data_IF_941668059791
#
_entry.id   IF_941668059791
#
_cell.length_a   1.000
_cell.length_b   1.000
_cell.length_c   1.000
_cell.angle_alpha   90.00
_cell.angle_beta   90.00
_cell.angle_gamma   90.00
#
_symmetry.space_group_name_H-M   'P 1'
#
loop_
_entity.id
_entity.type
_entity.pdbx_description
1 polymer ?
#
# COMPACT_ATOMS: atom_id res chain seq x y z
N UNK A 1 13.03 -22.58 -13.55
CA UNK A 1 12.95 -21.62 -12.35
C UNK A 1 12.69 -22.50 -11.02
N UNK A 2 13.25 -22.41 -9.98
CA UNK A 2 13.08 -22.96 -9.28
C UNK A 2 12.08 -22.07 -8.11
N UNK A 3 10.65 -22.42 -7.87
CA UNK A 3 10.00 -21.77 -7.23
C UNK A 3 10.45 -22.31 -5.78
N UNK A 4 10.74 -21.16 -4.56
CA UNK A 4 10.70 -21.31 -3.04
C UNK A 4 9.63 -20.64 -2.62
N UNK A 5 9.29 -21.33 -1.22
CA UNK A 5 8.81 -21.48 -0.02
C UNK A 5 9.38 -19.96 0.79
N UNK A 6 8.28 -18.97 0.78
CA UNK A 6 8.63 -18.32 2.05
C UNK A 6 8.84 -18.33 3.48
N UNK A 7 9.09 -20.09 3.53
CA UNK A 7 9.13 -20.47 4.78
C UNK A 7 8.82 -20.98 5.17
N UNK A 8 7.21 -20.93 5.34
CA UNK A 8 6.11 -21.91 5.84
C UNK A 8 5.27 -22.94 4.97
N UNK A 9 4.48 -23.87 5.19
CA UNK A 9 4.30 -24.74 4.56
C UNK A 9 3.47 -24.10 2.89
N UNK A 10 3.57 -24.95 1.97
CA UNK A 10 2.94 -24.47 0.32
C UNK A 10 2.40 -25.33 0.43
N UNK A 11 1.10 -25.30 -0.27
CA UNK A 11 0.07 -26.19 -1.00
C UNK A 11 1.19 -26.52 -2.22
N UNK A 12 1.62 -27.73 -2.49
CA UNK A 12 2.05 -28.42 -3.52
C UNK A 12 1.33 -28.64 -4.95
N UNK A 13 2.10 -27.53 -5.65
CA UNK A 13 1.30 -26.80 -7.54
C UNK A 13 1.64 -28.61 -8.27
N UNK A 14 0.23 -29.14 -8.00
CA UNK A 14 0.64 -30.41 -9.09
C UNK A 14 -0.01 -29.95 -10.45
N UNK A 15 0.13 -30.35 -11.23
CA UNK A 15 -0.78 -29.88 -12.40
C UNK A 15 -1.99 -29.75 -12.77
N UNK A 16 -2.98 -30.80 -12.41
CA UNK A 16 -4.11 -30.63 -11.83
C UNK A 16 -4.63 -29.33 -10.91
N UNK A 17 -3.96 -29.17 -10.21
CA UNK A 17 -3.60 -27.63 -9.59
C UNK A 17 -3.88 -26.72 -10.10
N UNK A 18 -2.55 -26.50 -10.91
CA UNK A 18 -2.72 -24.89 -11.39
C UNK A 18 -3.14 -25.05 -12.48
N UNK A 19 -3.57 -26.21 -13.37
CA UNK A 19 -4.94 -26.36 -14.69
C UNK A 19 -6.12 -25.64 -14.20
N UNK A 20 -6.63 -25.96 -12.87
CA UNK A 20 -7.63 -25.22 -12.61
C UNK A 20 -7.72 -23.81 -12.59
N UNK A 21 -6.51 -23.36 -12.39
CA UNK A 21 -6.47 -21.48 -12.32
C UNK A 21 -6.68 -21.27 -13.70
N UNK A 22 -6.14 -22.04 -14.58
CA UNK A 22 -6.28 -21.35 -15.64
C UNK A 22 -7.80 -21.32 -16.49
N UNK A 23 -8.95 -22.05 -16.07
CA UNK A 23 -9.97 -21.97 -16.37
C UNK A 23 -10.67 -19.89 -16.14
N UNK A 24 -10.10 -19.57 -15.40
CA UNK A 24 -10.33 -18.55 -14.70
C UNK A 24 -9.84 -17.28 -15.41
N UNK A 25 -9.23 -17.33 -16.66
CA UNK A 25 -8.95 -16.34 -17.46
C UNK A 25 -9.01 -16.56 -19.37
N UNK A 26 -8.81 -15.55 -19.88
CA UNK A 26 -8.81 -15.70 -21.41
C UNK A 26 -7.55 -15.95 -21.99
N UNK A 27 -6.82 -15.43 -21.27
CA UNK A 27 -5.02 -15.70 -21.89
C UNK A 27 -4.63 -17.08 -21.53
N UNK A 28 -3.92 -17.47 -22.31
CA UNK A 28 -3.41 -18.60 -22.65
C UNK A 28 -1.88 -18.72 -21.75
N UNK A 29 -2.14 -20.07 -21.05
CA UNK A 29 -0.72 -20.62 -19.98
C UNK A 29 0.26 -19.97 -20.47
N UNK A 30 0.86 -19.78 -21.23
CA UNK A 30 2.15 -18.75 -21.91
C UNK A 30 2.42 -17.75 -22.40
N UNK A 31 1.05 -17.07 -22.16
CA UNK A 31 1.07 -15.52 -22.44
C UNK A 31 2.23 -14.98 -21.34
N UNK A 32 2.32 -14.05 -21.43
CA UNK A 32 3.43 -13.26 -20.97
C UNK A 32 2.88 -11.98 -20.38
N UNK A 33 2.36 -12.37 -19.09
CA UNK A 33 1.34 -10.97 -18.20
C UNK A 33 2.32 -9.85 -17.62
N UNK A 34 3.35 -10.54 -17.38
CA UNK A 34 4.69 -9.14 -17.32
C UNK A 34 5.89 -9.84 -17.53
N UNK A 35 7.14 -8.81 -17.45
CA UNK A 35 8.03 -8.60 -17.53
C UNK A 35 8.80 -7.63 -16.04
N UNK A 36 9.39 -8.50 -14.94
CA UNK A 36 9.28 -8.51 -13.94
C UNK A 36 10.57 -7.87 -13.31
N UNK A 37 10.91 -7.21 -12.39
CA UNK A 37 11.97 -6.23 -12.13
C UNK A 37 12.71 -6.94 -11.67
N UNK A 38 14.10 -6.57 -11.18
CA UNK A 38 15.25 -7.24 -10.31
C UNK A 38 16.02 -8.07 -11.18
N UNK A 39 15.30 -9.62 -11.73
CA UNK A 39 15.51 -10.89 -12.29
C UNK A 39 15.45 -10.53 -13.73
N UNK A 40 14.87 -9.73 -14.35
CA UNK A 40 14.00 -9.49 -15.84
C UNK A 40 13.26 -10.33 -16.39
N UNK A 41 12.45 -10.98 -15.47
CA UNK A 41 12.03 -12.03 -15.62
C UNK A 41 10.84 -12.24 -16.80
N UNK A 42 10.47 -12.75 -17.75
CA UNK A 42 8.84 -12.53 -18.20
C UNK A 42 8.42 -13.98 -17.44
N UNK A 43 6.97 -13.49 -17.05
CA UNK A 43 6.06 -13.69 -16.15
C UNK A 43 4.84 -14.75 -16.80
N UNK A 44 4.93 -15.40 -16.89
CA UNK A 44 3.53 -16.48 -17.86
C UNK A 44 2.65 -16.03 -16.86
N UNK A 45 1.34 -16.46 -17.30
CA UNK A 45 0.11 -16.74 -16.49
C UNK A 45 0.20 -18.05 -15.51
N UNK A 46 1.27 -19.47 -16.33
CA UNK A 46 1.17 -20.43 -15.71
C UNK A 46 2.04 -20.75 -14.55
N UNK A 47 3.00 -19.25 -14.59
CA UNK A 47 3.92 -18.85 -13.24
C UNK A 47 3.14 -18.15 -12.33
N UNK A 48 1.98 -17.26 -12.63
CA UNK A 48 1.15 -17.24 -11.87
C UNK A 48 0.54 -18.31 -11.04
N UNK A 49 -0.08 -18.82 -11.98
CA UNK A 49 -1.18 -20.43 -11.01
C UNK A 49 -0.11 -21.10 -10.40
N UNK A 50 0.76 -21.53 -10.79
CA UNK A 50 2.00 -22.14 -9.66
C UNK A 50 1.96 -21.25 -8.26
N UNK A 51 2.37 -19.98 -8.31
CA UNK A 51 2.26 -19.46 -7.31
C UNK A 51 1.34 -19.29 -6.52
N UNK A 52 -0.10 -19.00 -6.86
CA UNK A 52 -1.29 -19.00 -6.46
C UNK A 52 -1.61 -20.47 -5.85
N UNK A 53 -1.71 -21.61 -6.20
CA UNK A 53 -1.47 -22.46 -5.40
C UNK A 53 -0.43 -22.64 -4.31
N UNK A 54 0.42 -22.48 -4.53
CA UNK A 54 1.58 -22.35 -3.62
C UNK A 54 0.93 -21.56 -1.91
N UNK A 55 0.93 -20.16 -2.21
CA UNK A 55 -0.10 -19.50 -1.45
C UNK A 55 -0.80 -19.70 -0.75
N UNK A 56 -1.82 -20.71 -1.43
CA UNK A 56 -3.54 -21.70 -1.07
C UNK A 56 -4.32 -20.75 -1.56
N UNK A 57 -3.75 -19.61 -2.60
CA UNK A 57 -5.63 -18.97 -2.94
C UNK A 57 -6.04 -20.13 -3.92
N UNK A 58 -7.96 -19.76 -4.17
CA UNK A 58 -8.39 -20.43 -4.85
C UNK A 58 -8.37 -20.20 -6.29
N UNK A 59 -8.92 -20.95 -7.11
CA UNK A 59 -8.84 -21.17 -8.51
C UNK A 59 -9.62 -19.36 -9.39
N UNK A 60 -10.90 -18.86 -8.95
CA UNK A 60 -11.52 -18.03 -9.19
C UNK A 60 -10.82 -16.71 -8.78
N UNK A 61 -9.92 -16.96 -8.15
CA UNK A 61 -8.89 -15.34 -7.38
C UNK A 61 -7.94 -15.25 -9.18
N UNK A 62 -7.52 -15.95 -9.96
CA UNK A 62 -6.71 -15.97 -10.79
C UNK A 62 -7.16 -14.64 -12.05
N UNK A 63 -7.99 -13.96 -11.82
CA UNK A 63 -7.82 -12.51 -12.42
C UNK A 63 -7.50 -11.81 -11.24
N UNK A 64 -7.65 -11.71 -10.19
CA UNK A 64 -7.40 -10.79 -9.30
C UNK A 64 -5.65 -11.03 -9.15
N UNK A 65 -5.07 -12.43 -9.54
CA UNK A 65 -4.17 -12.16 -9.19
C UNK A 65 -2.72 -11.88 -10.44
N UNK A 66 -3.43 -12.20 -11.72
CA UNK A 66 -2.78 -11.59 -12.85
C UNK A 66 -2.61 -10.11 -12.92
N UNK A 67 -3.75 -10.02 -12.26
CA UNK A 67 -3.73 -8.33 -12.29
C UNK A 67 -2.83 -7.73 -11.29
N UNK A 68 -2.70 -8.43 -9.64
CA UNK A 68 -1.45 -8.17 -8.93
C UNK A 68 -0.28 -8.42 -9.38
N UNK A 69 0.08 -9.35 -10.78
CA UNK A 69 0.99 -9.14 -10.97
C UNK A 69 2.03 -8.56 -12.07
N UNK A 70 0.69 -7.68 -12.39
CA UNK A 70 0.86 -6.34 -13.38
C UNK A 70 1.40 -5.62 -12.49
N UNK A 71 1.00 -5.26 -11.34
CA UNK A 71 1.27 -4.14 -10.45
C UNK A 71 2.37 -4.35 -10.23
N UNK A 72 3.25 -5.31 -10.06
CA UNK A 72 4.41 -6.15 -9.51
C UNK A 72 5.57 -5.28 -10.12
N UNK A 73 5.26 -4.80 -11.52
CA UNK A 73 6.28 -4.09 -12.43
C UNK A 73 6.31 -3.19 -12.43
N UNK A 74 5.13 -2.03 -11.58
CA UNK A 74 5.17 -0.94 -11.89
C UNK A 74 5.99 0.11 -11.33
N UNK A 75 6.33 1.32 -11.50
CA UNK A 75 7.56 1.21 -10.92
C UNK A 75 7.37 2.78 -9.78
N UNK A 76 6.30 2.82 -9.72
CA UNK A 76 5.66 3.82 -8.61
C UNK A 76 5.70 2.97 -7.02
N UNK A 77 5.36 1.65 -7.44
CA UNK A 77 5.16 0.65 -6.29
C UNK A 77 6.37 -0.09 -5.98
N UNK A 78 6.93 -0.29 -7.38
CA UNK A 78 8.79 -0.93 -6.82
C UNK A 78 9.27 -0.91 -6.14
N UNK A 79 9.40 1.18 -6.34
CA UNK A 79 10.54 2.07 -5.85
C UNK A 79 10.76 1.85 -4.22
N UNK A 80 10.64 1.05 -3.47
CA UNK A 80 10.53 1.17 -2.39
C UNK A 80 10.97 -0.06 -2.05
N UNK A 81 10.95 -1.25 -2.65
CA UNK A 81 11.47 -2.69 -2.12
C UNK A 81 12.47 -3.02 -2.59
N UNK A 82 13.59 -2.12 -2.73
CA UNK A 82 15.21 -2.41 -2.55
C UNK A 82 15.67 -1.49 -1.69
N UNK A 83 14.76 -0.82 -0.10
CA UNK A 83 15.02 -0.31 0.69
C UNK A 83 15.91 -1.24 1.98
N UNK A 84 16.71 -0.42 2.87
CA UNK A 84 16.95 -0.71 3.91
C UNK A 84 16.07 -0.35 5.29
N UNK A 85 14.66 -0.07 5.04
CA UNK A 85 13.75 0.51 5.62
C UNK A 85 13.17 -0.71 5.77
N UNK A 86 12.87 -1.82 5.22
CA UNK A 86 11.76 -2.98 5.47
C UNK A 86 10.63 -2.34 4.94
N UNK A 87 10.48 -1.73 3.82
CA UNK A 87 8.97 -1.22 3.21
C UNK A 87 8.23 -2.80 3.26
N UNK A 88 7.00 -2.78 3.98
CA UNK A 88 6.16 -3.54 3.92
C UNK A 88 4.77 -3.94 2.75
N UNK A 89 4.76 -4.27 1.67
CA UNK A 89 4.02 -4.36 0.51
C UNK A 89 2.54 -4.40 1.06
N UNK A 90 1.56 -3.53 0.08
CA UNK A 90 0.23 -4.47 0.75
C UNK A 90 -0.69 -4.07 -0.63
N UNK A 91 -2.13 -4.83 -0.64
CA UNK A 91 -2.77 -4.28 -1.56
C UNK A 91 -4.12 -3.94 -1.46
N UNK A 92 -5.44 -3.76 -1.58
CA UNK A 92 -6.64 -3.47 -1.97
C UNK A 92 -7.45 -3.99 -3.14
N UNK A 93 -8.60 -4.51 -2.88
CA UNK A 93 -9.42 -4.19 -4.41
C UNK A 93 -10.97 -3.39 -4.17
N UNK A 94 -10.75 -2.83 -5.19
CA UNK A 94 -12.49 -2.17 -5.37
C UNK A 94 -13.22 -2.96 -6.44
N UNK A 95 -14.01 -2.65 -6.64
CA UNK A 95 -15.35 -2.92 -7.24
C UNK A 95 -15.72 -3.98 -7.12
N UNK A 96 -17.31 -4.71 -7.30
CA UNK A 96 -17.85 -5.80 -6.75
C UNK A 96 -17.53 -7.29 -7.33
N UNK A 97 -16.62 -7.84 -7.61
CA UNK A 97 -15.95 -8.53 -7.64
C UNK A 97 -15.15 -9.24 -6.30
N UNK A 98 -14.67 -8.34 -5.45
CA UNK A 98 -14.53 -8.55 -4.64
C UNK A 98 -15.63 -9.44 -3.55
N UNK A 99 -16.59 -8.29 -3.37
CA UNK A 99 -18.24 -8.63 -2.85
C UNK A 99 -18.33 -10.06 -3.32
N UNK A 100 -18.32 -10.43 -4.66
CA UNK A 100 -18.81 -11.63 -5.16
C UNK A 100 -18.35 -12.56 -4.74
N UNK A 101 -16.97 -12.43 -4.72
CA UNK A 101 -15.69 -13.59 -3.92
C UNK A 101 -15.61 -14.04 -2.86
N UNK A 102 -16.73 -13.02 -2.23
CA UNK A 102 -16.60 -12.68 -0.40
C UNK A 102 -15.35 -12.56 0.19
N UNK A 103 -14.35 -11.92 -0.52
CA UNK A 103 -13.28 -11.44 0.19
C UNK A 103 -13.89 -10.38 0.94
N UNK A 104 -13.34 -10.32 2.27
CA UNK A 104 -13.67 -9.49 3.43
C UNK A 104 -13.45 -8.20 3.33
N UNK A 105 -13.95 -6.96 4.03
CA UNK A 105 -13.86 -5.83 3.97
C UNK A 105 -14.19 -5.28 5.50
N UNK A 106 -14.80 -6.15 6.21
CA UNK A 106 -15.36 -5.83 7.51
C UNK A 106 -14.09 -5.71 8.34
N UNK A 107 -14.55 -6.41 10.01
CA UNK A 107 -13.45 -6.38 11.19
C UNK A 107 -12.58 -7.35 10.64
N UNK A 108 -11.43 -7.50 11.07
CA UNK A 108 -10.43 -8.38 10.94
C UNK A 108 -10.09 -8.64 9.64
N UNK A 109 -10.71 -8.03 8.42
CA UNK A 109 -10.46 -8.82 7.00
C UNK A 109 -8.78 -9.08 6.73
N UNK A 110 -7.93 -8.13 6.95
CA UNK A 110 -6.66 -8.68 6.75
C UNK A 110 -6.00 -10.39 7.49
N UNK A 111 -7.31 -10.96 8.12
CA UNK A 111 -6.96 -12.71 8.74
C UNK A 111 -7.71 -13.56 8.10
N UNK A 112 -9.01 -12.79 7.24
CA UNK A 112 -9.68 -13.94 6.67
C UNK A 112 -9.26 -14.78 5.28
N UNK A 113 -9.56 -15.28 5.20
CA UNK A 113 -8.81 -16.48 4.64
C UNK A 113 -8.52 -16.40 2.99
N UNK A 114 -9.25 -15.66 2.39
CA UNK A 114 -9.05 -15.11 1.17
C UNK A 114 -8.15 -14.03 0.71
N UNK A 115 -7.80 -12.82 1.82
CA UNK A 115 -7.17 -11.67 2.28
C UNK A 115 -5.86 -12.10 2.58
N UNK A 116 -5.73 -13.52 3.42
CA UNK A 116 -4.84 -13.81 3.52
C UNK A 116 -3.74 -14.71 2.29
N UNK A 117 -4.63 -15.42 1.79
CA UNK A 117 -3.50 -15.88 0.62
C UNK A 117 -3.53 -15.40 -0.40
N UNK A 118 -4.14 -13.98 -0.59
CA UNK A 118 -3.49 -12.99 -1.37
C UNK A 118 -2.84 -12.08 -1.20
N UNK A 119 -2.27 -11.86 0.02
CA UNK A 119 -1.56 -11.24 0.74
C UNK A 119 -0.45 -12.10 0.82
N UNK A 120 -0.35 -13.76 0.81
CA UNK A 120 0.65 -14.84 1.21
C UNK A 120 1.31 -14.67 -1.03
N UNK A 121 0.05 -14.44 -1.53
CA UNK A 121 0.55 -14.95 -2.83
C UNK A 121 1.53 -13.61 -3.52
N UNK A 122 1.41 -12.19 -2.85
CA UNK A 122 2.11 -11.07 -3.31
C UNK A 122 3.57 -11.60 -2.78
N UNK A 123 3.57 -11.85 -1.34
CA UNK A 123 5.06 -12.21 -1.08
C UNK A 123 6.12 -13.28 -1.92
N UNK A 124 4.99 -14.29 -2.49
CA UNK A 124 5.82 -15.68 -3.15
C UNK A 124 6.23 -15.28 -4.89
N UNK A 125 4.99 -14.10 -4.78
CA UNK A 125 5.41 -13.68 -6.22
C UNK A 125 6.70 -12.38 -6.15
N UNK A 126 6.34 -11.83 -5.04
CA UNK A 126 7.85 -10.65 -5.38
C UNK A 126 9.18 -12.00 -5.36
N UNK A 127 9.40 -12.51 -4.69
CA UNK A 127 10.06 -13.79 -4.45
C UNK A 127 10.65 -14.60 -6.21
N UNK A 128 9.68 -15.36 -6.04
CA UNK A 128 9.32 -15.98 -6.83
C UNK A 128 9.75 -15.43 -8.51
N UNK A 129 8.49 -14.69 -8.90
CA UNK A 129 8.86 -13.69 -9.97
C UNK A 129 9.90 -12.77 -10.04
N UNK A 130 9.64 -11.82 -9.10
CA UNK A 130 10.64 -10.61 -9.09
C UNK A 130 11.77 -10.74 -9.39
N UNK A 131 12.21 -11.80 -8.06
CA UNK A 131 13.73 -12.16 -7.78
C UNK A 131 14.02 -11.28 -6.55
N UNK A 132 13.16 -11.03 -5.80
CA UNK A 132 13.65 -10.08 -4.20
C UNK A 132 13.65 -11.46 -3.24
N UNK A 133 15.16 -11.48 -3.22
CA UNK A 133 15.10 -12.37 -2.40
C UNK A 133 15.72 -11.93 -1.19
N UNK A 134 15.51 -12.23 0.29
CA UNK A 134 15.85 -11.64 1.52
C UNK A 134 17.41 -12.03 1.27
N UNK A 135 18.11 -10.58 2.27
CA UNK A 135 19.18 -10.81 2.36
C UNK A 135 20.17 -10.67 0.56
N UNK A 136 19.65 -10.48 -0.59
CA UNK A 136 20.34 -10.04 -1.28
C UNK A 136 19.51 -9.19 -1.93
N UNK A 137 18.55 -8.45 -2.22
CA UNK A 137 17.40 -7.90 -2.76
C UNK A 137 16.62 -7.03 -1.72
N UNK A 138 16.01 -7.72 -1.33
CA UNK A 138 15.26 -6.76 -0.08
C UNK A 138 16.04 -7.00 1.21
N UNK A 139 16.52 -5.67 1.80
CA UNK A 139 17.48 -5.11 2.21
C UNK A 139 17.20 -4.67 3.60
N UNK A 140 16.23 -4.78 4.16
CA UNK A 140 15.23 -4.58 5.30
C UNK A 140 15.87 -4.97 6.43
N UNK A 141 16.59 -4.08 7.38
CA UNK A 141 17.69 -4.45 8.55
C UNK A 141 17.22 -5.51 9.76
N UNK A 142 15.88 -4.84 9.60
CA UNK A 142 15.26 -5.86 10.62
C UNK A 142 14.08 -6.73 10.37
N UNK A 143 14.10 -7.30 8.58
CA UNK A 143 13.25 -8.15 8.24
C UNK A 143 12.08 -7.20 8.02
N UNK A 144 11.06 -8.45 7.32
CA UNK A 144 9.68 -7.50 6.49
C UNK A 144 8.78 -8.51 7.29
N UNK A 145 7.61 -8.02 7.96
CA UNK A 145 6.08 -8.83 8.04
C UNK A 145 5.89 -9.16 6.83
N UNK A 146 4.71 -10.00 6.76
CA UNK A 146 4.13 -10.31 5.80
C UNK A 146 3.29 -9.46 4.94
N UNK A 147 3.29 -9.04 3.50
CA UNK A 147 2.29 -8.81 3.18
C UNK A 147 0.59 -8.97 3.00
N UNK A 148 -0.01 -7.90 2.78
CA UNK A 148 -1.39 -8.20 3.22
C UNK A 148 -2.32 -7.54 1.84
N UNK A 149 -3.78 -8.15 2.23
CA UNK A 149 -4.56 -7.83 1.16
C UNK A 149 -6.02 -7.57 1.64
N UNK A 150 -6.29 -6.11 1.73
CA UNK A 150 -7.71 -5.58 2.00
C UNK A 150 -8.58 -5.35 1.06
N UNK A 151 -10.10 -4.87 1.47
CA UNK A 151 -10.94 -4.51 0.44
C UNK A 151 -11.53 -3.18 1.12
N UNK A 152 -11.43 -2.23 0.06
CA UNK A 152 -12.68 -0.92 0.57
C UNK A 152 -13.95 -1.38 0.41
N UNK A 153 -14.76 -0.95 1.79
CA UNK A 153 -15.89 -0.85 0.82
C UNK A 153 -16.61 -0.30 0.32
N UNK A 154 -16.87 -0.32 -0.96
CA UNK A 154 -17.08 0.82 -2.24
C UNK A 154 -18.54 1.06 -1.61
N UNK A 155 -19.54 0.31 -1.34
CA UNK A 155 -20.83 1.08 -0.43
C UNK A 155 -20.83 1.68 0.63
N UNK A 156 -19.84 1.61 1.38
CA UNK A 156 -19.68 2.47 2.49
C UNK A 156 -19.28 3.50 1.88
N UNK A 157 -18.22 3.97 0.98
CA UNK A 157 -17.72 5.06 0.37
C UNK A 157 -19.56 5.51 -0.49
N UNK A 158 -19.62 5.14 -0.88
CA UNK A 158 -21.20 5.63 -1.98
C UNK A 158 -22.04 6.23 -0.57
N UNK A 159 -22.61 5.49 0.60
CA UNK A 159 -23.57 6.22 1.57
C UNK A 159 -22.67 6.76 2.03
N UNK A 160 -21.80 7.59 2.44
CA UNK A 160 -21.14 8.68 2.79
C UNK A 160 -21.17 9.86 1.79
N UNK A 161 -21.42 9.27 1.06
CA UNK A 161 -21.03 10.49 -0.43
C UNK A 161 -20.08 10.76 -0.75
N UNK A 162 -19.04 9.86 -0.64
CA UNK A 162 -17.54 9.65 -0.82
C UNK A 162 -17.76 8.73 -2.25
N UNK A 163 -16.58 9.46 -3.38
CA UNK A 163 -16.35 8.01 -4.16
C UNK A 163 -15.42 7.15 -4.18
N UNK A 164 -15.37 6.09 -4.10
CA UNK A 164 -14.42 5.06 -3.82
C UNK A 164 -12.78 5.17 -4.36
N UNK A 165 -11.99 4.71 -4.02
CA UNK A 165 -10.40 5.27 -4.67
C UNK A 165 -9.67 4.56 -5.99
N UNK A 166 -10.57 4.12 -6.15
CA UNK A 166 -10.65 3.12 -7.77
C UNK A 166 -10.96 4.45 -8.64
N UNK A 167 -12.21 4.94 -8.25
CA UNK A 167 -12.99 6.27 -9.17
C UNK A 167 -12.22 7.43 -9.36
N UNK A 168 -10.99 7.90 -7.83
CA UNK A 168 -10.92 8.91 -7.70
C UNK A 168 -9.23 9.16 -8.27
N UNK A 169 -8.99 7.42 -8.97
CA UNK A 169 -7.70 7.20 -9.54
C UNK A 169 -8.27 7.17 -11.26
N UNK A 170 -9.59 7.16 -11.48
CA UNK A 170 -9.66 7.37 -13.10
C UNK A 170 -10.27 6.20 -13.44
N UNK A 171 -10.46 5.24 -12.50
CA UNK A 171 -11.47 4.13 -13.25
C UNK A 171 -13.02 4.26 -12.65
N UNK A 172 -13.70 3.90 -13.56
CA UNK A 172 -15.41 3.75 -13.09
C UNK A 172 -15.80 3.26 -12.34
N UNK A 173 -16.83 3.30 -11.22
CA UNK A 173 -17.63 2.72 -10.36
C UNK A 173 -17.33 1.40 -10.50
N UNK A 174 -18.32 1.05 -10.88
CA UNK A 174 -17.92 -0.70 -11.56
C UNK A 174 -16.69 -1.65 -11.72
N UNK A 175 -15.59 -0.94 -12.33
CA UNK A 175 -14.69 -1.58 -13.22
C UNK A 175 -13.94 -2.36 -11.41
N UNK A 176 -13.57 -3.65 -11.70
CA UNK A 176 -12.56 -4.29 -11.03
C UNK A 176 -11.63 -3.76 -11.09
N UNK A 177 -10.86 -3.29 -9.64
CA UNK A 177 -9.09 -2.87 -9.39
C UNK A 177 -8.58 -3.63 -8.47
N UNK A 178 -7.50 -3.84 -8.41
CA UNK A 178 -6.56 -3.81 -7.29
C UNK A 178 -5.58 -2.46 -7.52
N UNK A 179 -4.88 -2.31 -6.48
CA UNK A 179 -4.26 -1.05 -5.55
C UNK A 179 -3.34 -1.66 -5.01
N UNK A 180 -1.64 -1.58 -5.28
CA UNK A 180 -0.65 -1.81 -4.97
C UNK A 180 0.11 -0.88 -3.78
N UNK A 181 0.31 -0.93 -2.93
CA UNK A 181 1.18 0.48 -2.05
C UNK A 181 2.08 -0.15 -1.13
N UNK A 182 3.20 0.29 -0.58
CA UNK A 182 4.11 -0.01 0.53
C UNK A 182 4.01 0.82 1.65
N UNK A 183 4.38 0.45 2.47
CA UNK A 183 4.11 1.26 3.91
C UNK A 183 5.76 0.79 4.54
N UNK A 184 5.96 1.85 5.33
CA UNK A 184 6.42 1.61 6.54
C UNK A 184 6.75 1.28 8.09
N UNK A 185 4.52 1.40 8.56
CA UNK A 185 4.52 1.21 9.33
C UNK A 185 2.90 1.15 9.35
N UNK A 186 2.57 -0.07 10.28
CA UNK A 186 1.19 -0.50 10.20
C UNK A 186 0.28 0.88 10.95
N UNK A 187 1.24 1.80 11.26
CA UNK A 187 0.36 3.18 11.93
C UNK A 187 -0.13 2.70 13.14
N UNK A 188 -1.27 3.72 13.77
CA UNK A 188 -1.44 3.96 15.03
C UNK A 188 -2.97 3.70 15.17
N UNK A 189 -3.63 2.62 16.19
CA UNK A 189 -5.16 2.07 15.42
C UNK A 189 -5.33 3.42 16.28
N UNK A 190 -6.10 4.81 15.81
CA UNK A 190 -6.68 5.54 16.82
C UNK A 190 -8.10 4.90 16.90
N UNK A 191 -8.80 5.38 17.95
CA UNK A 191 -10.45 5.19 18.60
C UNK A 191 -10.66 6.65 18.86
N UNK A 192 -11.17 7.86 17.74
CA UNK A 192 -11.73 8.58 17.68
C UNK A 192 -13.13 8.90 18.49
N UNK A 193 -13.48 9.51 19.21
CA UNK A 193 -14.38 9.75 20.78
C UNK A 193 -15.28 11.51 20.47
N UNK A 194 -14.66 11.63 19.23
CA UNK A 194 -15.62 13.07 18.72
C UNK A 194 -16.87 12.86 17.73
N UNK A 195 -17.73 13.70 17.66
CA UNK A 195 -18.93 13.50 16.65
C UNK A 195 -18.33 15.09 15.46
N UNK A 196 -16.94 15.56 16.52
CA UNK A 196 -16.83 16.69 15.68
C UNK A 196 -16.19 16.86 14.18
N UNK A 197 -16.45 16.90 12.80
CA UNK A 197 -15.78 16.77 11.47
C UNK A 197 -14.55 17.20 11.59
N UNK A 198 -14.32 18.66 12.93
CA UNK A 198 -13.10 20.10 12.83
C UNK A 198 -12.14 18.77 13.17
N UNK A 199 -12.47 18.50 14.77
CA UNK A 199 -11.86 18.05 15.50
C UNK A 199 -11.40 16.75 15.31
N UNK A 200 -11.83 15.93 14.65
CA UNK A 200 -12.03 14.81 13.84
C UNK A 200 -10.45 14.89 13.01
N UNK A 201 -10.58 15.54 11.86
CA UNK A 201 -9.75 16.39 11.19
C UNK A 201 -8.45 17.11 11.77
N UNK A 202 -8.34 17.30 13.04
CA UNK A 202 -7.07 18.19 13.84
C UNK A 202 -6.60 16.91 14.35
N UNK A 203 -7.11 15.73 14.68
CA UNK A 203 -6.43 14.35 15.57
C UNK A 203 -6.13 14.15 14.45
N UNK A 204 -6.36 13.81 12.82
CA UNK A 204 -5.84 13.04 12.19
C UNK A 204 -4.43 13.81 12.05
N UNK A 205 -4.70 15.42 11.62
CA UNK A 205 -3.31 16.06 11.33
C UNK A 205 -2.46 15.80 12.72
N UNK A 206 -2.91 15.63 13.81
CA UNK A 206 -1.65 15.60 14.81
C UNK A 206 -0.89 13.98 14.59
N UNK A 207 -1.63 12.85 14.34
CA UNK A 207 -1.35 11.89 14.05
C UNK A 207 0.06 11.67 12.80
N UNK A 208 -0.66 12.59 11.89
CA UNK A 208 -0.06 12.23 10.59
C UNK A 208 1.56 13.36 11.06
N UNK A 209 1.49 14.23 11.42
CA UNK A 209 2.57 14.96 12.04
C UNK A 209 3.70 14.27 12.88
N UNK A 210 3.13 13.69 13.86
CA UNK A 210 4.19 13.42 14.95
C UNK A 210 4.35 11.88 13.93
N UNK A 211 3.69 11.37 12.97
CA UNK A 211 4.53 10.48 12.32
C UNK A 211 5.23 10.60 11.15
N UNK A 212 5.59 12.12 10.62
CA UNK A 212 5.83 12.37 9.68
C UNK A 212 7.27 12.52 9.52
N UNK A 213 8.31 12.46 10.39
CA UNK A 213 9.60 12.57 10.75
C UNK A 213 10.30 11.30 9.84
N UNK A 214 9.83 10.55 9.38
CA UNK A 214 10.78 9.57 9.13
C UNK A 214 10.26 9.60 7.72
N UNK A 215 9.24 10.42 7.08
CA UNK A 215 9.64 10.40 5.69
C UNK A 215 10.36 11.62 5.65
N UNK A 216 10.44 12.73 6.34
CA UNK A 216 11.08 13.50 6.22
C UNK A 216 12.66 13.39 5.64
N UNK A 217 13.37 12.21 7.03
CA UNK A 217 14.22 11.87 6.63
C UNK A 217 14.87 11.14 5.49
N UNK A 218 13.92 10.65 4.59
CA UNK A 218 14.27 10.31 3.20
C UNK A 218 14.82 10.94 1.95
N UNK A 219 15.37 12.22 1.72
CA UNK A 219 15.60 13.19 1.02
C UNK A 219 14.46 13.16 0.26
N UNK A 220 12.78 12.69 0.52
CA UNK A 220 11.90 13.29 -0.18
C UNK A 220 11.61 13.97 0.57
N UNK A 221 10.84 15.20 -0.29
CA UNK A 221 10.47 16.25 0.66
C UNK A 221 8.35 15.87 1.44
N UNK A 222 8.34 14.92 1.12
CA UNK A 222 6.73 13.79 1.28
C UNK A 222 6.80 12.66 0.80
N UNK A 223 5.97 11.94 2.01
CA UNK A 223 5.57 10.36 1.62
C UNK A 223 4.38 10.40 1.43
N UNK A 224 4.15 9.25 0.43
CA UNK A 224 2.59 9.05 0.25
C UNK A 224 1.83 8.43 1.69
N UNK A 225 0.69 8.27 1.86
CA UNK A 225 0.18 8.08 3.25
C UNK A 225 -1.28 6.93 2.73
N UNK A 226 -1.50 6.37 3.39
CA UNK A 226 -2.93 5.82 3.17
C UNK A 226 -3.30 6.07 4.85
N UNK A 227 -4.74 6.35 4.26
CA UNK A 227 -5.45 6.56 5.70
C UNK A 227 -6.61 6.02 5.98
N UNK A 228 -6.56 4.70 7.03
CA UNK A 228 -7.99 3.59 6.84
C UNK A 228 -8.64 4.17 7.70
N UNK A 229 -9.68 4.12 7.10
CA UNK A 229 -10.81 4.86 8.36
C UNK A 229 -12.28 4.08 7.95
N UNK A 230 -13.07 3.82 9.54
CA UNK A 230 -14.28 2.95 9.12
C UNK A 230 -15.39 3.92 9.09
N UNK A 231 -16.57 3.37 8.73
CA UNK A 231 -17.34 3.69 7.54
C UNK A 231 -17.89 5.25 8.68
N UNK A 232 -18.39 5.11 10.33
CA UNK A 232 -18.72 5.99 10.83
C UNK A 232 -17.78 7.12 11.31
N UNK A 233 -16.38 7.00 11.03
CA UNK A 233 -15.36 8.09 11.24
C UNK A 233 -15.35 8.43 9.51
N UNK A 234 -15.82 8.05 8.76
CA UNK A 234 -15.98 8.88 7.54
C UNK A 234 -17.40 9.68 7.24
N UNK A 235 -18.55 9.00 8.17
CA UNK A 235 -19.35 9.65 7.88
C UNK A 235 -19.36 11.34 8.41
N UNK A 236 -18.74 11.17 9.96
CA UNK A 236 -18.05 12.22 10.39
C UNK A 236 -17.73 13.28 9.71
N UNK A 237 -16.50 12.84 8.78
CA UNK A 237 -15.93 13.78 8.09
C UNK A 237 -16.82 14.29 6.72
N UNK A 238 -17.50 13.40 6.17
CA UNK A 238 -18.16 13.80 5.34
C UNK A 238 -19.35 14.69 5.37
N UNK A 239 -19.48 14.81 6.98
CA UNK A 239 -20.44 16.24 7.52
C UNK A 239 -20.33 17.43 6.82
N UNK A 240 -18.52 17.37 6.96
CA UNK A 240 -17.83 18.82 6.54
C UNK A 240 -17.15 18.56 5.11
N UNK A 241 -16.37 17.74 5.02
CA UNK A 241 -15.76 17.25 3.87
C UNK A 241 -16.76 16.58 2.77
N UNK A 242 -17.11 17.50 1.47
CA UNK A 242 -17.76 16.88 0.14
C UNK A 242 -16.93 15.87 -0.85
N UNK A 243 -15.88 15.56 -0.66
CA UNK A 243 -14.79 14.75 -0.59
C UNK A 243 -13.40 14.71 0.05
N UNK A 244 -12.67 13.53 -0.02
CA UNK A 244 -11.76 13.04 0.39
C UNK A 244 -10.29 14.03 -0.01
N UNK A 245 -10.47 14.91 -1.17
CA UNK A 245 -9.43 15.76 -1.98
C UNK A 245 -9.90 17.18 -1.02
N UNK A 246 -10.61 17.60 -0.34
CA UNK A 246 -11.52 18.51 0.33
C UNK A 246 -10.51 18.31 1.83
N UNK A 247 -10.88 17.23 2.54
CA UNK A 247 -10.01 16.88 3.91
C UNK A 247 -8.70 17.30 3.36
N UNK A 248 -8.05 16.17 2.23
CA UNK A 248 -6.65 16.34 2.65
C UNK A 248 -5.88 17.47 2.29
N UNK A 249 -6.90 18.84 1.46
CA UNK A 249 -6.41 20.26 1.88
C UNK A 249 -6.28 20.85 3.04
N UNK A 250 -7.44 20.29 4.26
CA UNK A 250 -7.72 20.90 5.48
C UNK A 250 -6.00 20.52 6.53
N UNK A 251 -6.26 18.97 6.20
CA UNK A 251 -5.02 18.32 6.45
C UNK A 251 -3.39 18.48 6.31
N UNK A 252 -3.17 18.99 4.68
CA UNK A 252 -1.86 19.61 4.32
C UNK A 252 -1.85 21.09 5.43
N UNK A 253 -2.66 21.61 5.17
CA UNK A 253 -2.65 23.13 6.13
C UNK A 253 -2.20 23.10 7.68
N UNK A 254 -3.07 21.64 8.22
CA UNK A 254 -2.97 21.60 9.50
C UNK A 254 -1.72 20.57 10.11
N UNK A 255 -1.57 19.70 9.30
CA UNK A 255 -0.60 18.70 9.89
C UNK A 255 1.16 18.94 9.79
N UNK A 256 1.20 20.34 9.99
CA UNK A 256 2.71 21.67 10.02
C UNK A 256 3.42 20.81 11.19
N UNK A 257 4.99 20.60 10.70
CA UNK A 257 6.11 20.84 11.98
C UNK A 257 6.83 21.76 11.63
N UNK A 258 7.36 22.37 12.96
CA UNK A 258 9.09 22.78 12.64
C UNK A 258 10.01 22.66 11.57
N UNK A 259 10.25 23.90 11.00
CA UNK A 259 11.14 23.41 9.89
C UNK A 259 12.72 22.64 10.48
N UNK A 260 12.97 23.53 11.62
CA UNK A 260 14.09 22.98 12.77
C UNK A 260 14.19 21.81 12.89
N UNK A 261 12.84 21.49 12.68
CA UNK A 261 13.03 19.31 13.56
C UNK A 261 12.68 18.35 11.91
N UNK A 262 12.88 19.30 11.40
CA UNK A 262 12.74 18.55 9.66
C UNK A 262 13.61 18.74 8.88
N UNK A 263 14.88 19.83 9.22
CA UNK A 263 15.92 19.83 9.03
C UNK A 263 17.11 18.55 9.87
N UNK A 264 16.45 18.80 11.61
CA UNK A 264 17.54 17.72 12.60
C UNK A 264 16.70 16.22 11.76
N UNK A 265 15.58 15.84 11.91
CA UNK A 265 15.84 15.15 10.66
C UNK A 265 16.23 14.37 9.28
N UNK A 266 16.35 15.21 8.60
CA UNK A 266 17.00 15.19 7.57
C UNK A 266 18.67 14.63 7.49
N UNK A 267 18.92 16.03 8.55
CA UNK A 267 20.65 15.72 8.71
C UNK A 267 20.75 14.39 9.53
N UNK A 268 19.79 14.12 10.84
CA UNK A 268 20.70 12.90 11.62
C UNK A 268 19.82 11.52 11.44
N UNK A 269 18.70 11.59 11.28
CA UNK A 269 17.77 10.60 11.14
C UNK A 269 18.12 9.76 9.32
N UNK A 270 18.51 10.63 8.50
CA UNK A 270 18.51 10.27 7.14
C UNK A 270 20.29 10.48 6.63
N UNK A 271 20.95 9.20 6.72
CA UNK A 271 22.13 9.17 5.80
C UNK A 271 21.37 9.44 4.51
N UNK A 272 20.98 9.18 3.83
CA UNK A 272 20.74 9.32 2.20
C UNK A 272 20.78 11.09 1.48
N UNK A 273 20.87 11.64 2.73
CA UNK A 273 20.73 13.42 2.57
C UNK A 273 22.16 14.00 2.04
N UNK A 274 23.14 12.99 2.41
CA UNK A 274 24.36 13.25 2.20
C UNK A 274 24.79 13.13 0.81
N UNK A 275 24.98 14.28 0.22
CA UNK A 275 25.42 14.74 -1.23
C UNK A 275 26.39 13.57 -1.81
N UNK A 276 26.83 12.44 -1.66
CA UNK A 276 28.40 11.72 -1.61
C UNK A 276 27.19 10.18 -1.69
N UNK A 277 26.65 9.85 -2.70
CA UNK A 277 26.07 8.99 -3.90
C UNK A 277 25.71 8.15 -2.82
N UNK A 278 25.26 7.83 -2.07
CA UNK A 278 24.63 6.76 -1.10
C UNK A 278 25.04 5.54 -0.43
N UNK A 279 26.15 5.38 -0.47
CA UNK A 279 27.01 4.56 0.43
C UNK A 279 26.39 4.54 1.89
N UNK A 280 25.48 4.00 2.41
CA UNK A 280 25.05 3.92 4.16
C UNK A 280 25.95 2.73 4.80
N UNK A 281 26.69 3.34 5.09
CA UNK A 281 27.22 2.32 6.04
C UNK A 281 27.54 2.89 7.66
N UNK A 282 27.37 2.18 8.41
CA UNK A 282 27.64 2.60 9.81
C UNK A 282 28.90 4.12 9.98
N UNK A 283 29.88 3.75 9.74
CA UNK A 283 31.65 4.62 9.27
C UNK A 283 31.59 5.73 9.16
N UNK A 284 30.84 5.69 7.90
CA UNK A 284 30.61 7.14 7.04
C UNK A 284 29.29 7.75 7.59
N UNK A 285 28.64 7.13 8.36
CA UNK A 285 27.33 8.07 9.22
C UNK A 285 27.67 8.20 9.99
N UNK A 286 28.64 7.92 11.43
CA UNK A 286 29.23 8.63 12.41
C UNK A 286 30.32 9.29 11.64
N UNK A 287 30.78 8.88 10.57
CA UNK A 287 31.71 10.35 10.16
C UNK A 287 31.17 11.62 10.13
N UNK A 288 29.74 11.69 9.50
CA UNK A 288 29.08 12.23 9.24
C UNK A 288 28.34 13.75 10.58
N UNK A 289 28.49 12.52 11.79
CA UNK A 289 28.22 12.83 13.16
C UNK A 289 29.24 13.90 13.27
N UNK A 290 29.96 13.17 13.48
CA UNK A 290 31.98 13.63 14.20
C UNK A 290 32.14 15.10 13.39
N UNK A 291 31.82 15.26 12.56
CA UNK A 291 31.76 16.53 11.69
C UNK A 291 31.22 17.71 12.32
N UNK A 292 29.42 17.22 12.48
CA UNK A 292 28.60 18.30 12.53
C UNK A 292 28.99 18.67 13.93
N UNK A 293 29.77 17.97 15.18
CA UNK A 293 29.81 17.65 16.29
C UNK A 293 31.68 18.79 16.59
N UNK A 294 31.90 19.21 15.32
CA UNK A 294 33.28 20.27 15.47
C UNK A 294 34.60 19.44 14.72
N UNK A 295 34.33 18.27 13.87
CA UNK A 295 35.67 17.91 13.29
C UNK A 295 35.22 18.56 11.73
N UNK A 296 36.22 17.87 10.70
CA UNK A 296 36.10 18.91 9.20
C UNK A 296 35.24 17.94 8.68
N UNK A 297 33.60 17.87 9.03
CA UNK A 297 32.56 17.45 8.34
C UNK A 297 31.68 18.84 7.77
N UNK A 298 31.26 18.63 6.87
CA UNK A 298 29.83 19.68 6.15
C UNK A 298 29.47 20.27 7.07
N UNK A 299 29.38 21.57 7.48
CA UNK A 299 28.69 22.16 8.85
C UNK A 299 26.95 21.76 8.19
N UNK A 300 26.53 21.74 9.17
CA UNK A 300 24.41 21.62 9.47
C UNK A 300 24.44 23.35 8.28
N UNK A 301 23.42 23.05 7.34
CA UNK A 301 23.20 23.83 6.50
C UNK A 301 22.89 25.31 7.13
N UNK A 302 23.14 26.96 6.75
CA UNK A 302 23.34 27.89 7.67
C UNK A 302 21.69 28.00 8.45
N UNK A 303 21.15 27.98 7.42
CA UNK A 303 19.63 28.19 7.80
C UNK A 303 19.16 27.00 9.18
N UNK A 304 19.63 26.04 9.31
CA UNK A 304 19.45 25.00 10.73
C UNK A 304 19.52 25.82 12.32
N UNK A 305 20.35 26.61 12.03
CA UNK A 305 20.93 27.89 13.45
C UNK A 305 20.44 28.89 13.36
N UNK A 306 19.78 29.11 12.67
CA UNK A 306 18.88 30.64 12.29
C UNK A 306 17.81 30.24 13.16
N UNK A 307 17.38 31.25 14.22
CA UNK A 307 16.00 31.66 14.82
C UNK A 307 14.89 31.68 13.86
N UNK A 308 15.05 32.01 12.74
CA UNK A 308 14.06 32.22 12.05
C UNK A 308 13.44 30.78 11.75
N UNK A 309 14.55 29.83 11.64
CA UNK A 309 14.13 28.44 10.94
C UNK A 309 13.07 28.08 12.60
N UNK A 310 13.13 28.24 13.54
CA UNK A 310 12.08 27.71 14.71
C UNK A 310 10.74 28.07 14.16
N UNK A 311 10.44 29.32 13.76
CA UNK A 311 9.64 29.90 13.54
C UNK A 311 8.54 29.40 12.45
N UNK A 312 9.91 29.34 11.52
CA UNK A 312 9.16 28.58 10.05
C UNK A 312 8.62 27.03 9.97
N UNK A 313 7.18 26.84 10.04
CA UNK A 313 6.37 25.84 9.61
C UNK A 313 6.24 24.76 8.02
N UNK A 314 6.42 23.21 7.82
CA UNK A 314 6.72 23.38 6.63
C UNK A 314 5.56 21.83 6.41
N UNK A 315 4.88 21.77 5.64
CA UNK A 315 3.30 21.38 5.80
C UNK A 315 4.37 19.24 5.71
N UNK A 316 3.40 18.06 6.29
CA UNK A 316 3.42 17.18 6.58
C UNK A 316 3.73 16.28 5.52
N UNK A 317 2.38 16.94 4.64
CA UNK A 317 1.98 16.35 3.22
C UNK A 317 1.91 17.04 2.10
N UNK A 318 1.68 16.46 1.01
CA UNK A 318 1.71 16.90 -0.27
C UNK A 318 0.33 16.85 -1.14
N UNK A 319 -0.30 17.23 -1.29
CA UNK A 319 -1.72 16.99 -2.20
C UNK A 319 -1.54 15.83 -3.80
N UNK A 320 -2.53 14.79 -3.72
CA UNK A 320 -2.79 14.21 -4.86
C UNK A 320 -1.91 12.96 -3.98
N UNK A 321 -1.03 12.97 -2.72
CA UNK A 321 -0.12 11.89 -2.25
C UNK A 321 -1.03 10.80 -1.13
N UNK A 322 -2.27 10.94 -1.16
CA UNK A 322 -3.12 10.17 -0.22
C UNK A 322 -4.03 9.20 -0.50
N UNK A 323 -3.96 8.41 0.02
CA UNK A 323 -5.06 7.39 -0.14
C UNK A 323 -6.21 6.98 1.12
N UNK A 324 -7.43 7.63 0.66
CA UNK A 324 -8.32 7.60 1.74
C UNK A 324 -9.38 6.35 1.38
N UNK A 325 -9.32 5.03 2.35
CA UNK A 325 -10.09 3.75 2.15
C UNK A 325 -10.82 3.91 3.24
N UNK A 326 -11.86 3.57 2.77
CA UNK A 326 -13.06 3.48 4.07
C UNK A 326 -13.46 1.76 4.08
N UNK A 327 -12.95 1.50 5.40
CA UNK A 327 -12.64 -0.06 5.85
C UNK A 327 -12.66 -0.42 6.82
N UNK A 328 -13.12 -2.06 6.95
CA UNK A 328 -13.05 -2.23 8.34
C UNK A 328 -14.43 -2.39 9.07
N UNK A 329 -14.38 -2.66 11.13
CA UNK A 329 -15.66 -2.47 11.36
C UNK A 329 -16.81 -1.82 11.53
N UNK A 330 -17.58 -1.54 10.56
CA UNK A 330 -18.73 -0.46 10.68
C UNK A 330 -18.76 -0.10 12.09
N UNK A 331 -19.28 -0.91 13.27
CA UNK A 331 -19.95 -0.73 14.43
C UNK A 331 -18.30 -0.10 15.50
N UNK A 332 -17.36 0.54 14.43
CA UNK A 332 -16.68 0.84 15.66
C UNK A 332 -15.81 2.36 15.04
N UNK A 333 -15.51 3.21 15.79
CA UNK A 333 -14.90 4.59 15.59
C UNK A 333 -13.59 4.19 15.24
N UNK A 334 -12.83 3.85 14.06
CA UNK A 334 -11.12 3.55 14.21
C UNK A 334 -10.83 4.08 12.71
N UNK A 335 -9.37 4.79 12.76
CA UNK A 335 -8.77 5.36 12.24
C UNK A 335 -7.32 5.05 12.16
N UNK A 336 -6.44 4.88 11.39
CA UNK A 336 -5.20 4.41 11.05
C UNK A 336 -4.44 5.08 10.39
N UNK A 337 -3.28 5.72 10.40
CA UNK A 337 -2.44 6.66 9.48
C UNK A 337 -1.25 5.94 8.73
N UNK A 338 -0.92 5.57 7.87
CA UNK A 338 0.06 4.72 7.46
C UNK A 338 1.21 5.78 5.96
N UNK A 339 1.92 5.80 6.53
CA UNK A 339 3.23 6.46 5.71
C UNK A 339 3.93 5.39 4.78
N UNK A 340 3.86 5.78 3.25
CA UNK A 340 3.97 4.79 2.68
C UNK A 340 5.00 4.91 1.17
N UNK A 341 4.68 4.51 0.30
CA UNK A 341 5.55 4.55 -1.26
C UNK A 341 3.98 4.81 -2.27
N UNK A 342 4.68 4.96 -3.11
CA UNK A 342 3.64 5.16 -4.62
C UNK A 342 2.29 4.19 -4.45
N UNK A 343 1.49 4.06 -5.66
CA UNK A 343 0.27 3.06 -5.37
C UNK A 343 0.36 2.83 -6.76
N UNK A 344 0.41 1.74 -7.51
CA UNK A 344 -0.01 1.44 -8.80
C UNK A 344 -1.66 0.43 -9.03
N UNK A 345 -2.43 1.21 -9.54
CA UNK A 345 -3.66 0.45 -9.93
C UNK A 345 -3.86 0.05 -10.90
N UNK A 346 -3.87 -0.72 -11.22
CA UNK A 346 -4.75 -1.60 -12.19
C UNK A 346 -5.71 -3.11 -12.43
N UNK A 347 -6.35 -2.52 -13.34
CA UNK A 347 -7.99 -3.02 -13.96
C UNK A 347 -7.76 -4.67 -13.53
N UNK A 348 -8.79 -5.13 -13.15
CA UNK A 348 -8.97 -6.84 -12.93
C UNK A 348 -9.87 -7.08 -14.25
N UNK A 349 -9.16 -7.95 -14.94
CA UNK A 349 -9.82 -8.53 -16.56
C UNK A 349 -10.67 -9.85 -15.92
N UNK A 350 -11.96 -9.49 -16.00
CA UNK A 350 -12.63 -11.30 -15.78
C UNK A 350 -12.74 -11.76 -17.15
N UNK A 351 -12.71 -12.85 -17.32
CA UNK A 351 -12.98 -13.85 -18.20
C UNK A 351 -14.32 -13.72 -19.02
N UNK A 352 -14.87 -13.90 -20.66
CA UNK A 352 -15.95 -13.61 -21.19
C UNK A 352 -17.09 -14.75 -20.12
N UNK A 353 -16.55 -16.01 -19.75
CA UNK A 353 -17.28 -17.28 -19.23
C UNK A 353 -17.30 -16.78 -17.74
N UNK A 354 -17.14 -15.58 -16.53
CA UNK A 354 -16.94 -15.60 -15.27
C UNK A 354 -18.26 -15.68 -14.94
N UNK A 355 -19.51 -15.18 -15.56
CA UNK A 355 -20.74 -15.18 -14.59
C UNK A 355 -21.20 -16.67 -14.72
N UNK A 356 -20.91 -17.76 -16.42
CA UNK A 356 -21.10 -19.37 -15.87
C UNK A 356 -20.21 -19.63 -14.68
N UNK A 357 -19.08 -19.44 -14.36
CA UNK A 357 -18.19 -20.33 -13.79
C UNK A 357 -18.65 -19.98 -12.40
N UNK A 358 -18.78 -18.71 -12.32
CA UNK A 358 -19.46 -18.34 -10.78
C UNK A 358 -20.46 -18.74 -10.44
N UNK A 359 -21.60 -19.23 -11.32
CA UNK A 359 -22.84 -19.76 -10.97
C UNK A 359 -22.59 -21.37 -11.11
N UNK A 360 -21.71 -21.69 -11.75
CA UNK A 360 -21.19 -23.35 -11.53
C UNK A 360 -20.54 -23.67 -9.77
N UNK A 361 -19.65 -22.43 -9.49
CA UNK A 361 -19.47 -22.75 -7.93
C UNK A 361 -20.49 -22.11 -7.02
N UNK A 362 -21.53 -21.72 -7.45
CA UNK A 362 -22.79 -21.24 -6.54
C UNK A 362 -22.95 -19.66 -6.08
N UNK A 363 -21.61 -19.14 -6.51
CA UNK A 363 -21.80 -17.49 -6.61
C UNK A 363 -22.94 -16.69 -7.36
N UNK A 364 -23.71 -15.58 -6.19
CA UNK A 364 -24.38 -14.79 -6.94
C UNK A 364 -23.74 -14.12 -8.13
N UNK A 365 -25.17 -13.86 -9.00
CA UNK A 365 -24.17 -13.04 -10.25
C UNK A 365 -23.68 -11.64 -9.69
N UNK A 366 -22.47 -11.32 -10.23
CA UNK A 366 -22.04 -9.82 -10.47
C UNK A 366 -22.85 -8.78 -10.42
N UNK A 367 -23.07 -8.03 -9.00
CA UNK A 367 -23.72 -6.87 -8.82
C UNK A 367 -23.47 -5.48 -8.90
N UNK A 368 -23.20 -4.79 -10.06
CA UNK A 368 -22.82 -3.34 -9.80
C UNK A 368 -23.40 -2.60 -9.06
N UNK A 369 -22.79 -1.19 -8.59
CA UNK A 369 -22.76 -0.64 -7.26
C UNK A 369 -24.02 0.82 -8.19
N UNK A 370 -25.32 0.83 -7.61
CA UNK A 370 -26.04 1.57 -7.85
C UNK A 370 -25.49 3.43 -7.46
N UNK A 371 -25.58 3.97 -8.00
CA UNK A 371 -25.52 5.84 -7.43
C UNK A 371 -27.12 6.02 -6.91
N UNK A 372 -27.48 6.15 -6.09
CA UNK A 372 -28.88 6.56 -5.96
C UNK A 372 -28.68 8.07 -5.95
#
# INVERSE_FOLDING_TARGET
MLFRSDGLPVVPPTFEKVQSFLEYTDLKWDDVVAVLPIAHRSTTVWHVAVNAVMAGCKPEYMPILIALTKGLGDPEFRRTLASTHAWIPFCWLNGPVARQLGIDSGQGQINEAANVAIGRFMNLALMNLCGYYVKQDRMGTFGYPMSWCMVEDDAACLRVGWKPYHVRAGYKLNDNTITLGSTLLWGNNMAPSTADPQKMMELLAWDISERSQFALGSGRQYTFRTILMTEPVAEILAGRYKSPQALESDLINASRRPLKERAFANYYANPGGAKDGGKHNLRQYQGHIRKAEGGEMTPAPAWYDTSESELMTVPAMKRGMTAFIITGDAARNKVQTMPGGGYATIKIELPRNWDSLMSELGYKPLQDYEIE
#
